data_IF_727976636145
#
_entry.id   IF_727976636145
#
_cell.length_a   1.000
_cell.length_b   1.000
_cell.length_c   1.000
_cell.angle_alpha   90.00
_cell.angle_beta   90.00
_cell.angle_gamma   90.00
#
_symmetry.space_group_name_H-M   'P 1'
#
loop_
_entity.id
_entity.type
_entity.pdbx_description
1 polymer ?
#
# COMPACT_ATOMS: atom_id res chain seq x y z
N UNK A 1 0.71 -2.21 6.62
CA UNK A 1 0.25 -1.64 7.91
C UNK A 1 1.64 -0.77 8.38
N UNK A 2 1.45 0.22 9.21
CA UNK A 2 2.58 0.65 9.42
C UNK A 2 3.60 0.33 10.39
N UNK A 3 4.89 0.46 10.51
CA UNK A 3 5.76 -0.37 11.29
C UNK A 3 5.51 0.17 12.83
N UNK A 4 5.12 -0.85 13.67
CA UNK A 4 4.55 -0.72 15.19
C UNK A 4 6.15 0.00 16.02
N UNK A 5 7.02 -0.19 15.31
CA UNK A 5 8.71 0.06 15.90
C UNK A 5 8.82 1.00 15.86
N UNK A 6 8.52 2.53 15.00
CA UNK A 6 8.44 3.58 15.23
C UNK A 6 7.88 4.52 16.10
N UNK A 7 9.23 5.37 16.14
CA UNK A 7 8.43 6.57 17.18
C UNK A 7 7.51 6.94 17.04
N UNK A 8 6.66 8.02 17.78
CA UNK A 8 5.47 8.79 17.64
C UNK A 8 5.67 9.99 16.66
N UNK A 9 6.75 10.55 16.94
CA UNK A 9 7.22 11.37 16.25
C UNK A 9 7.44 11.59 15.04
N UNK A 10 8.60 10.32 14.81
CA UNK A 10 9.23 9.68 13.13
C UNK A 10 7.63 9.58 12.84
N UNK A 11 6.45 8.48 13.48
CA UNK A 11 5.61 8.89 12.50
C UNK A 11 5.05 9.66 11.77
N UNK A 12 4.58 10.55 13.04
CA UNK A 12 3.81 12.24 12.73
C UNK A 12 4.56 12.90 11.26
N UNK A 13 6.24 12.97 11.09
CA UNK A 13 6.92 13.30 9.83
C UNK A 13 6.85 12.84 8.79
N UNK A 14 6.51 11.35 8.57
CA UNK A 14 6.64 10.30 7.68
C UNK A 14 5.23 10.87 7.08
N UNK A 15 3.85 10.85 7.96
CA UNK A 15 2.96 10.58 7.31
C UNK A 15 2.31 12.33 7.11
N UNK A 16 3.64 13.40 7.42
CA UNK A 16 3.06 14.87 6.64
C UNK A 16 3.83 14.90 5.63
N UNK A 17 5.15 13.79 5.42
CA UNK A 17 5.89 14.33 4.39
C UNK A 17 5.15 13.30 2.93
N UNK A 18 4.65 11.96 3.26
CA UNK A 18 3.56 11.09 2.74
C UNK A 18 2.19 11.94 1.89
N UNK A 19 1.57 12.80 2.58
CA UNK A 19 1.02 13.88 2.29
C UNK A 19 1.12 15.15 1.34
N UNK A 20 2.18 15.52 1.57
CA UNK A 20 3.06 16.40 0.80
C UNK A 20 3.57 16.00 -0.75
N UNK A 21 3.88 14.38 -0.45
CA UNK A 21 3.68 13.81 -1.45
C UNK A 21 3.07 13.45 -2.48
N UNK A 22 2.04 13.00 -1.94
CA UNK A 22 0.50 12.80 -2.69
C UNK A 22 0.11 14.07 -3.16
N UNK A 23 0.19 15.19 -2.74
CA UNK A 23 0.22 17.12 -2.88
C UNK A 23 0.46 16.64 -4.48
N UNK A 24 2.16 16.90 -4.36
CA UNK A 24 2.69 17.04 -5.28
C UNK A 24 1.98 15.91 -6.30
N UNK A 25 1.75 14.62 -6.95
CA UNK A 25 1.87 14.10 -7.07
C UNK A 25 -0.07 14.32 -8.29
N UNK A 26 -0.90 14.80 -7.37
CA UNK A 26 -1.81 15.83 -8.02
C UNK A 26 -1.37 17.38 -8.81
N UNK A 27 -0.63 17.76 -8.05
CA UNK A 27 0.11 19.12 -8.87
C UNK A 27 0.42 18.91 -9.96
N UNK A 28 1.69 17.88 -10.44
CA UNK A 28 2.03 17.61 -11.37
C UNK A 28 1.01 17.20 -12.30
N UNK A 29 -0.17 15.74 -12.22
CA UNK A 29 -1.08 15.30 -12.87
C UNK A 29 -1.62 16.61 -13.59
N UNK A 30 -1.99 17.52 -13.09
CA UNK A 30 -2.67 19.06 -13.38
C UNK A 30 -1.96 19.58 -14.41
N UNK A 31 -0.44 19.82 -14.00
CA UNK A 31 0.42 20.47 -14.75
C UNK A 31 0.53 20.01 -16.07
N UNK A 32 0.17 18.56 -16.59
CA UNK A 32 0.26 17.45 -17.09
C UNK A 32 2.23 17.36 -17.31
N UNK A 33 2.63 17.70 -16.02
CA UNK A 33 4.31 17.44 -15.80
C UNK A 33 4.85 15.69 -15.50
N UNK A 34 5.02 14.90 -16.77
CA UNK A 34 5.25 13.93 -16.68
C UNK A 34 6.53 13.32 -15.57
N UNK A 35 7.59 14.30 -15.97
CA UNK A 35 8.84 14.49 -14.94
C UNK A 35 8.38 14.51 -13.57
N UNK A 36 8.13 15.70 -13.11
CA UNK A 36 7.29 16.14 -11.84
C UNK A 36 6.43 14.84 -11.03
N UNK A 37 5.57 14.09 -12.02
CA UNK A 37 4.20 13.07 -11.84
C UNK A 37 5.21 11.86 -11.07
N UNK A 38 6.58 11.29 -11.99
CA UNK A 38 7.60 10.45 -11.87
C UNK A 38 8.08 10.54 -10.95
N UNK A 39 8.72 11.27 -10.27
CA UNK A 39 9.13 12.04 -9.24
C UNK A 39 8.58 12.10 -8.41
N UNK A 40 6.87 12.31 -7.66
CA UNK A 40 6.44 12.44 -6.74
C UNK A 40 6.03 11.34 -6.03
N UNK A 41 5.80 10.23 -7.63
CA UNK A 41 5.63 8.65 -7.41
C UNK A 41 6.53 8.11 -6.37
N UNK A 42 7.89 8.25 -6.95
CA UNK A 42 9.38 8.05 -6.79
C UNK A 42 9.14 8.60 -4.94
N UNK A 43 8.57 9.78 -4.55
CA UNK A 43 8.63 10.10 -3.09
C UNK A 43 7.75 9.19 -2.65
N UNK A 44 6.36 9.58 -2.82
CA UNK A 44 5.70 8.71 -2.17
C UNK A 44 5.96 7.15 -1.74
N UNK A 45 6.22 6.20 -2.66
CA UNK A 45 6.91 4.77 -2.45
C UNK A 45 8.54 4.83 -1.23
N UNK A 46 9.64 6.24 -1.22
CA UNK A 46 10.11 6.25 -0.35
C UNK A 46 9.85 6.27 0.54
N UNK A 47 8.56 7.05 1.24
CA UNK A 47 7.84 7.38 2.50
C UNK A 47 7.35 5.84 2.91
N UNK A 48 6.29 5.86 2.12
CA UNK A 48 6.06 4.40 2.59
C UNK A 48 7.03 3.18 2.75
N UNK A 49 7.94 3.17 1.89
CA UNK A 49 9.21 1.91 3.03
C UNK A 49 9.76 2.49 4.49
N UNK A 50 10.05 3.89 3.85
CA UNK A 50 10.01 4.08 6.03
C UNK A 50 9.11 4.10 6.86
N UNK A 51 8.08 4.16 6.55
CA UNK A 51 6.79 3.80 7.17
C UNK A 51 6.32 2.71 7.40
N UNK A 52 7.63 2.06 6.72
CA UNK A 52 7.32 0.37 7.20
C UNK A 52 5.95 -0.79 5.90
N UNK A 53 5.31 0.31 5.11
CA UNK A 53 4.56 -0.13 4.95
C UNK A 53 4.58 -0.74 3.56
N UNK A 54 5.78 -0.71 3.03
CA UNK A 54 6.83 -1.51 2.19
C UNK A 54 8.07 -1.97 2.38
N UNK A 55 7.63 -2.75 2.46
CA UNK A 55 9.19 -3.81 3.40
C UNK A 55 8.90 -5.06 4.09
N UNK A 56 10.24 -5.84 4.68
CA UNK A 56 9.75 -6.58 5.13
C UNK A 56 8.85 -6.66 6.50
N UNK A 57 7.93 -8.00 6.15
CA UNK A 57 6.44 -7.43 7.20
C UNK A 57 7.51 -7.56 8.65
N UNK A 58 6.69 -6.59 9.37
CA UNK A 58 6.93 -6.52 10.81
C UNK A 58 6.42 -7.22 12.04
N UNK A 59 5.65 -8.82 11.38
CA UNK A 59 5.05 -9.48 12.71
C UNK A 59 6.46 -10.61 12.34
N UNK A 60 6.84 -11.00 13.64
CA UNK A 60 8.22 -12.35 13.80
C UNK A 60 7.36 -13.79 13.50
N UNK A 61 6.34 -13.95 12.76
CA UNK A 61 5.99 -15.23 13.38
C UNK A 61 6.50 -16.16 11.54
N UNK A 62 6.83 -15.85 10.64
CA UNK A 62 8.02 -16.01 9.55
C UNK A 62 6.21 -16.25 8.45
N UNK A 63 4.90 -15.61 8.25
CA UNK A 63 4.05 -15.75 7.66
C UNK A 63 4.52 -14.49 6.01
N UNK A 64 4.14 -15.17 5.05
CA UNK A 64 4.32 -14.87 4.22
C UNK A 64 3.80 -13.20 3.58
N UNK A 65 4.43 -12.31 2.94
CA UNK A 65 3.97 -11.21 2.82
C UNK A 65 2.82 -11.60 1.47
N UNK A 66 1.47 -11.66 1.49
CA UNK A 66 0.63 -11.75 -0.07
C UNK A 66 0.49 -10.47 -0.13
N UNK A 67 0.73 -9.24 0.00
CA UNK A 67 0.54 -8.03 -0.18
C UNK A 67 0.97 -7.79 -2.16
N UNK A 68 0.02 -7.53 -2.75
CA UNK A 68 0.41 -7.56 -4.51
C UNK A 68 0.09 -8.24 -4.93
N UNK A 69 0.04 -9.76 -4.45
CA UNK A 69 -0.14 -10.77 -5.56
C UNK A 69 -1.90 -11.15 -5.49
N UNK A 70 -1.84 -12.03 -6.33
CA UNK A 70 -2.96 -11.77 -7.14
C UNK A 70 -4.03 -12.98 -6.12
N UNK A 71 -4.87 -12.76 -5.80
CA UNK A 71 -5.69 -14.33 -4.61
C UNK A 71 -5.37 -15.56 -5.36
N UNK A 72 -5.55 -15.61 -6.19
CA UNK A 72 -5.44 -16.98 -6.64
C UNK A 72 -3.84 -17.86 -6.45
N UNK A 73 -3.19 -16.83 -6.28
CA UNK A 73 -1.63 -17.15 -5.86
C UNK A 73 -1.51 -17.22 -4.30
N UNK A 74 -2.13 -17.63 -3.76
CA UNK A 74 -2.12 -16.83 -1.96
C UNK A 74 -2.90 -17.97 -1.92
N UNK A 75 -2.96 -18.47 -0.66
CA UNK A 75 -3.11 -19.42 0.14
C UNK A 75 -4.92 -18.71 0.46
N UNK A 76 -5.37 -18.09 0.30
CA UNK A 76 -6.88 -17.41 0.36
C UNK A 76 -7.46 -17.73 -0.99
N UNK A 77 -6.97 -18.52 -2.04
CA UNK A 77 -7.82 -18.72 -3.01
C UNK A 77 -9.06 -19.52 -2.92
N UNK A 78 -9.16 -20.69 -2.19
CA UNK A 78 -10.19 -21.44 -2.17
C UNK A 78 -11.49 -20.96 -1.33
N UNK A 79 -10.81 -20.28 -0.22
CA UNK A 79 -12.28 -19.21 0.80
C UNK A 79 -12.39 -18.07 -0.35
N UNK A 80 -11.69 -16.67 -1.26
CA UNK A 80 -12.15 -16.32 -2.27
C UNK A 80 -13.40 -16.88 -3.33
N UNK A 81 -12.72 -18.01 -3.96
CA UNK A 81 -13.66 -18.76 -4.92
C UNK A 81 -15.19 -19.10 -4.34
N UNK A 82 -15.31 -19.50 -3.17
CA UNK A 82 -16.14 -19.52 -2.23
C UNK A 82 -17.07 -18.34 -2.34
N UNK A 83 -16.35 -17.05 -2.17
CA UNK A 83 -17.30 -15.62 -1.92
C UNK A 83 -17.78 -15.36 -3.02
N UNK A 84 -17.40 -16.05 -4.06
CA UNK A 84 -17.74 -15.45 -5.41
C UNK A 84 -19.26 -16.83 -6.00
N UNK A 85 -18.93 -18.06 -5.55
CA UNK A 85 -20.06 -18.75 -5.62
C UNK A 85 -21.51 -18.44 -4.76
N UNK A 86 -20.88 -17.95 -3.51
CA UNK A 86 -22.66 -17.03 -2.67
C UNK A 86 -23.14 -15.86 -3.36
N UNK A 87 -22.10 -15.40 -3.82
CA UNK A 87 -22.54 -13.67 -4.67
C UNK A 87 -23.72 -13.98 -5.79
N UNK A 88 -22.84 -14.85 -6.68
CA UNK A 88 -23.81 -15.63 -7.48
C UNK A 88 -24.71 -16.36 -7.03
N UNK A 89 -25.15 -16.92 -6.02
CA UNK A 89 -26.47 -16.84 -5.14
C UNK A 89 -27.60 -16.04 -4.65
N UNK A 90 -27.05 -15.03 -4.51
CA UNK A 90 -27.88 -14.10 -3.97
C UNK A 90 -28.35 -12.70 -4.70
N UNK A 91 -28.18 -12.96 -5.87
CA UNK A 91 -29.10 -12.34 -6.90
C UNK A 91 -30.21 -13.58 -7.66
N UNK A 92 -31.10 -13.54 -7.43
CA UNK A 92 -31.62 -14.67 -7.86
C UNK A 92 -33.71 -13.97 -7.21
#
# INVERSE_FOLDING_TARGET
>A
MPNPNLSPAKKSTLVSELMKARSAVRSAKLAGDQGEEAAAHRAVDVVKRELGERGPVWWSDGTPDFNRQAVKNTPYAKWYSGLRASRRRGEG
#
